data_IF_528333175678
#
_entry.id   IF_528333175678
#
_cell.length_a   1.000
_cell.length_b   1.000
_cell.length_c   1.000
_cell.angle_alpha   90.00
_cell.angle_beta   90.00
_cell.angle_gamma   90.00
#
_symmetry.space_group_name_H-M   'P 1'
#
loop_
_entity.id
_entity.type
_entity.pdbx_description
1 polymer ?
#
# COMPACT_ATOMS: atom_id res chain seq x y z
N UNK A 1 50.93 -51.90 49.34
CA UNK A 1 50.49 -52.08 48.38
C UNK A 1 49.02 -52.98 48.32
N UNK A 2 48.01 -52.56 47.59
CA UNK A 2 46.52 -53.22 47.71
C UNK A 2 45.70 -53.08 46.54
N UNK A 3 46.44 -53.93 45.02
CA UNK A 3 45.51 -54.10 43.79
C UNK A 3 44.39 -55.18 43.79
N UNK A 4 43.16 -54.72 43.53
CA UNK A 4 42.03 -55.95 43.64
C UNK A 4 41.61 -55.71 41.79
N UNK A 5 42.19 -56.41 41.15
CA UNK A 5 41.88 -56.43 39.54
C UNK A 5 40.18 -57.11 39.59
N UNK A 6 39.41 -56.53 38.83
CA UNK A 6 37.88 -56.49 38.71
C UNK A 6 37.56 -57.43 37.52
N UNK A 7 37.11 -59.15 37.26
CA UNK A 7 37.43 -59.27 36.57
C UNK A 7 35.49 -59.15 36.03
N UNK A 8 35.55 -58.79 34.62
CA UNK A 8 34.74 -58.18 33.61
C UNK A 8 33.62 -59.20 33.76
N UNK A 9 31.98 -59.47 33.92
CA UNK A 9 30.59 -59.96 34.39
C UNK A 9 30.02 -59.90 32.66
N UNK A 10 30.17 -61.28 32.37
CA UNK A 10 29.42 -61.73 30.82
C UNK A 10 27.98 -61.29 31.09
N UNK A 11 27.32 -60.55 30.37
CA UNK A 11 26.10 -59.84 30.70
C UNK A 11 25.56 -60.81 29.17
N UNK A 12 24.82 -61.22 29.76
CA UNK A 12 24.10 -62.94 28.83
C UNK A 12 23.57 -62.31 28.15
N UNK A 13 23.56 -62.88 26.71
CA UNK A 13 23.45 -62.60 25.19
C UNK A 13 22.35 -62.75 25.21
N UNK A 14 21.46 -63.58 25.60
CA UNK A 14 20.15 -64.29 25.65
C UNK A 14 19.07 -62.76 25.69
N UNK A 15 19.62 -61.95 27.15
CA UNK A 15 18.54 -60.72 27.12
C UNK A 15 18.91 -59.70 26.12
N UNK A 16 19.59 -59.54 25.42
CA UNK A 16 20.18 -58.93 24.23
C UNK A 16 19.24 -58.91 22.98
N UNK A 17 19.33 -60.22 22.54
CA UNK A 17 18.39 -60.45 21.73
C UNK A 17 16.88 -60.42 22.27
N UNK A 18 16.52 -60.65 23.30
CA UNK A 18 14.95 -60.33 23.89
C UNK A 18 14.50 -58.79 23.42
N UNK A 19 16.04 -58.15 24.14
CA UNK A 19 15.40 -56.58 23.56
C UNK A 19 15.64 -56.37 22.49
N UNK A 20 16.24 -56.68 21.36
CA UNK A 20 16.12 -56.69 20.10
C UNK A 20 14.80 -57.12 19.40
N UNK A 21 14.23 -58.18 19.37
CA UNK A 21 12.93 -59.12 19.44
C UNK A 21 12.00 -58.32 19.57
N UNK A 22 12.11 -57.51 20.68
CA UNK A 22 10.97 -56.18 21.17
C UNK A 22 11.41 -54.79 20.28
N UNK A 23 12.10 -54.42 20.06
CA UNK A 23 12.93 -53.28 18.92
C UNK A 23 11.78 -53.16 17.86
N UNK A 24 12.21 -54.77 17.32
CA UNK A 24 11.58 -55.25 16.16
C UNK A 24 10.08 -55.37 16.56
N UNK A 25 9.29 -55.66 17.31
CA UNK A 25 7.94 -55.81 17.58
C UNK A 25 7.21 -54.18 17.56
N UNK A 26 8.16 -53.19 18.25
CA UNK A 26 8.02 -51.68 18.11
C UNK A 26 7.59 -51.12 16.95
N UNK A 27 8.89 -51.42 16.54
CA UNK A 27 9.39 -50.95 14.87
C UNK A 27 7.70 -51.44 14.12
N UNK A 28 7.55 -52.71 14.10
CA UNK A 28 6.46 -53.01 13.46
C UNK A 28 4.89 -52.60 13.52
N UNK A 29 5.09 -52.41 15.47
CA UNK A 29 3.79 -51.86 15.03
C UNK A 29 3.21 -50.62 15.01
N UNK A 30 4.68 -49.42 14.98
CA UNK A 30 4.78 -48.16 14.97
C UNK A 30 4.74 -48.30 12.83
N UNK A 31 5.13 -49.12 12.28
CA UNK A 31 4.86 -48.71 10.46
C UNK A 31 3.26 -49.34 10.61
N UNK A 32 2.65 -50.45 10.95
CA UNK A 32 1.12 -50.74 11.18
C UNK A 32 0.49 -49.66 11.34
N UNK A 33 0.64 -48.55 12.37
CA UNK A 33 0.17 -47.22 12.37
C UNK A 33 0.66 -46.33 11.60
N UNK A 34 0.70 -46.12 10.86
CA UNK A 34 1.68 -45.31 9.61
C UNK A 34 0.81 -45.43 8.59
N UNK A 35 0.91 -46.78 8.72
CA UNK A 35 0.09 -47.58 7.50
C UNK A 35 -1.63 -47.09 7.66
N UNK A 36 -1.98 -47.06 8.81
CA UNK A 36 -3.30 -47.18 8.82
C UNK A 36 -3.56 -45.14 8.47
N UNK A 37 -2.25 -44.64 9.23
CA UNK A 37 -3.05 -42.92 9.34
C UNK A 37 -2.70 -42.53 7.41
N UNK A 38 -1.75 -43.17 6.73
CA UNK A 38 -1.48 -43.32 5.50
C UNK A 38 -3.13 -43.48 4.70
N UNK A 39 -3.75 -44.31 4.69
CA UNK A 39 -4.72 -45.05 4.81
C UNK A 39 -5.99 -44.48 4.61
N UNK A 40 -6.10 -43.64 6.18
CA UNK A 40 -6.82 -42.71 6.10
C UNK A 40 -7.00 -41.15 5.50
N UNK A 41 -5.79 -40.85 5.18
CA UNK A 41 -5.86 -39.64 4.21
C UNK A 41 -5.72 -39.53 3.33
N UNK A 42 -5.97 -40.83 2.66
CA UNK A 42 -5.89 -41.39 1.32
C UNK A 42 -7.56 -41.57 0.67
N UNK A 43 -8.52 -41.74 2.05
CA UNK A 43 -9.85 -42.00 1.77
C UNK A 43 -10.09 -40.24 2.38
N UNK A 44 -9.96 -39.28 2.78
CA UNK A 44 -10.10 -38.36 3.04
C UNK A 44 -9.92 -37.41 1.63
N UNK A 45 -8.80 -37.52 1.20
CA UNK A 45 -8.66 -36.91 -0.01
C UNK A 45 -9.28 -37.52 -1.43
N UNK A 46 -9.66 -38.72 -1.44
CA UNK A 46 -10.82 -39.53 -2.39
C UNK A 46 -12.17 -38.57 -2.37
N UNK A 47 -12.24 -38.18 -0.99
CA UNK A 47 -13.67 -37.80 -0.41
C UNK A 47 -13.76 -36.62 -1.11
N UNK A 48 -12.86 -35.36 -0.77
CA UNK A 48 -11.95 -33.91 -1.13
C UNK A 48 -12.37 -34.09 -2.59
N UNK A 49 -11.67 -34.53 -3.57
CA UNK A 49 -11.64 -35.01 -4.58
C UNK A 49 -12.90 -35.39 -5.18
N UNK A 50 -14.01 -35.81 -5.05
CA UNK A 50 -15.14 -36.32 -5.29
C UNK A 50 -15.81 -34.95 -4.98
N UNK A 51 -15.99 -34.09 -4.22
CA UNK A 51 -16.37 -33.05 -3.73
C UNK A 51 -16.33 -31.78 -4.97
N UNK A 52 -15.16 -31.19 -4.83
CA UNK A 52 -14.62 -30.95 -5.91
C UNK A 52 -15.02 -30.93 -7.51
N UNK A 53 -15.30 -32.13 -7.79
CA UNK A 53 -15.85 -33.06 -9.04
C UNK A 53 -17.03 -32.12 -8.97
N UNK A 54 -18.45 -33.11 -8.13
CA UNK A 54 -19.51 -32.26 -7.70
C UNK A 54 -19.72 -30.79 -8.12
N UNK A 55 -18.51 -30.18 -7.55
CA UNK A 55 -18.60 -28.82 -7.22
C UNK A 55 -18.50 -28.09 -8.77
N UNK A 56 -17.25 -28.18 -9.54
CA UNK A 56 -17.33 -28.09 -11.55
C UNK A 56 -18.84 -28.51 -11.82
N UNK A 57 -19.19 -29.68 -11.37
CA UNK A 57 -20.55 -30.42 -12.29
C UNK A 57 -21.85 -29.35 -12.45
N UNK A 58 -21.93 -28.68 -10.93
CA UNK A 58 -22.89 -27.72 -10.71
C UNK A 58 -22.63 -25.89 -11.18
N UNK A 59 -21.05 -26.14 -11.36
CA UNK A 59 -20.47 -24.59 -12.10
C UNK A 59 -21.25 -24.74 -13.70
N UNK A 60 -20.57 -26.51 -14.02
CA UNK A 60 -21.04 -26.19 -15.69
C UNK A 60 -22.63 -26.69 -15.76
N UNK A 61 -23.20 -26.98 -14.99
CA UNK A 61 -24.86 -26.88 -15.15
C UNK A 61 -25.48 -25.23 -15.34
N UNK A 62 -24.95 -24.73 -14.40
CA UNK A 62 -24.88 -22.92 -14.02
C UNK A 62 -24.87 -22.68 -15.27
N UNK A 63 -23.29 -22.42 -15.86
CA UNK A 63 -23.18 -22.65 -17.51
C UNK A 63 -24.47 -22.27 -18.60
N UNK A 64 -24.56 -23.67 -18.84
CA UNK A 64 -25.34 -24.56 -19.35
C UNK A 64 -27.20 -23.80 -19.03
N UNK A 65 -27.30 -23.05 -18.48
CA UNK A 65 -28.45 -22.65 -17.77
C UNK A 65 -28.01 -21.32 -18.17
N UNK A 66 -27.08 -20.42 -18.13
CA UNK A 66 -27.04 -19.12 -18.32
C UNK A 66 -26.83 -18.82 -19.93
N UNK A 67 -26.41 -20.04 -20.90
CA UNK A 67 -26.38 -20.34 -22.21
C UNK A 67 -27.95 -20.30 -23.02
N UNK A 68 -28.89 -21.40 -22.05
CA UNK A 68 -30.04 -21.19 -22.15
C UNK A 68 -30.64 -20.17 -22.10
N UNK A 69 -30.45 -19.11 -21.21
CA UNK A 69 -30.79 -17.96 -20.58
C UNK A 69 -30.58 -16.61 -21.85
N UNK A 70 -29.37 -16.84 -22.48
CA UNK A 70 -28.88 -16.59 -23.32
C UNK A 70 -29.59 -16.16 -24.83
N UNK A 71 -29.81 -17.72 -25.34
CA UNK A 71 -30.32 -18.22 -26.35
C UNK A 71 -32.37 -17.69 -26.39
N UNK A 72 -32.46 -17.69 -25.36
CA UNK A 72 -33.31 -17.54 -25.48
C UNK A 72 -33.97 -16.03 -25.69
N UNK A 73 -33.18 -15.01 -24.61
CA UNK A 73 -33.10 -13.42 -25.00
C UNK A 73 -32.83 -13.18 -26.40
N UNK A 74 -32.13 -13.69 -27.53
CA UNK A 74 -31.73 -13.46 -28.83
C UNK A 74 -32.89 -13.78 -29.51
N UNK A 75 -33.92 -14.89 -29.31
CA UNK A 75 -34.93 -15.36 -29.96
C UNK A 75 -36.01 -14.58 -29.91
N UNK A 76 -35.75 -13.90 -28.61
CA UNK A 76 -37.14 -12.79 -28.14
C UNK A 76 -36.57 -11.62 -29.04
N UNK A 77 -35.51 -11.04 -29.00
CA UNK A 77 -35.16 -10.06 -30.19
C UNK A 77 -35.81 -10.16 -31.67
N UNK A 78 -35.28 -11.17 -32.40
CA UNK A 78 -35.67 -11.56 -33.49
C UNK A 78 -37.13 -11.50 -34.31
N UNK A 79 -38.34 -11.91 -32.42
CA UNK A 79 -39.70 -11.60 -32.94
C UNK A 79 -40.49 -10.19 -33.08
N UNK A 80 -39.05 -9.10 -32.36
CA UNK A 80 -39.88 -7.80 -32.62
C UNK A 80 -39.65 -7.17 -33.54
N UNK A 81 -38.82 -7.70 -34.82
CA UNK A 81 -38.72 -7.10 -36.63
C UNK A 81 -39.77 -7.60 -36.64
N UNK A 82 -41.12 -7.91 -36.97
CA UNK A 82 -42.21 -7.82 -37.62
C UNK A 82 -43.33 -7.12 -37.21
N UNK A 83 -43.43 -5.39 -37.81
CA UNK A 83 -44.38 -5.08 -37.54
C UNK A 83 -45.76 -5.74 -38.17
N UNK A 84 -46.81 -6.16 -37.41
CA UNK A 84 -48.03 -6.83 -37.57
C UNK A 84 -49.19 -5.63 -37.36
N UNK A 85 -50.24 -5.75 -38.13
CA UNK A 85 -51.17 -4.60 -38.65
C UNK A 85 -52.46 -4.59 -37.25
N UNK A 86 -52.45 -3.37 -36.87
CA UNK A 86 -53.96 -3.10 -35.97
C UNK A 86 -54.58 -3.78 -36.19
N UNK A 87 -55.70 -4.43 -35.22
CA UNK A 87 -56.72 -4.89 -34.89
C UNK A 87 -57.06 -4.55 -33.62
N UNK A 88 -58.24 -3.97 -33.42
CA UNK A 88 -59.27 -3.22 -32.45
C UNK A 88 -60.09 -4.67 -32.05
N UNK A 89 -59.90 -5.31 -30.86
CA UNK A 89 -60.57 -6.28 -30.27
C UNK A 89 -61.27 -5.73 -28.79
N UNK A 90 -62.26 -6.67 -28.29
CA UNK A 90 -62.91 -5.39 -26.87
C UNK A 90 -62.63 -5.95 -26.03
N UNK A 91 -63.25 -5.37 -24.86
CA UNK A 91 -62.91 -5.35 -23.70
C UNK A 91 -63.77 -6.02 -22.62
N UNK A 92 -63.47 -7.57 -22.79
CA UNK A 92 -64.51 -8.41 -22.06
C UNK A 92 -63.73 -10.39 -21.45
N UNK A 93 -62.81 -10.37 -21.50
CA UNK A 93 -62.88 -11.52 -20.87
C UNK A 93 -61.46 -10.95 -19.62
N UNK A 94 -61.07 -10.62 -18.61
CA UNK A 94 -60.02 -10.37 -17.74
C UNK A 94 -60.28 -10.92 -16.35
N UNK A 95 -61.47 -11.32 -16.18
CA UNK A 95 -61.95 -11.67 -14.85
C UNK A 95 -61.67 -13.24 -14.38
N UNK A 96 -61.19 -14.12 -15.46
CA UNK A 96 -61.21 -15.17 -14.60
C UNK A 96 -60.11 -16.30 -14.70
N UNK A 97 -59.12 -15.83 -15.03
CA UNK A 97 -57.86 -16.14 -15.07
C UNK A 97 -56.56 -16.03 -13.49
N UNK A 98 -57.70 -15.34 -12.95
CA UNK A 98 -56.79 -14.77 -11.84
C UNK A 98 -56.89 -15.53 -10.63
N UNK A 99 -58.28 -16.20 -10.43
CA UNK A 99 -58.81 -17.04 -9.59
C UNK A 99 -57.89 -18.68 -9.47
N UNK A 100 -57.74 -19.31 -10.63
CA UNK A 100 -57.13 -20.73 -10.75
C UNK A 100 -55.54 -20.49 -10.08
N UNK A 101 -54.84 -19.27 -10.68
CA UNK A 101 -53.07 -19.25 -10.27
C UNK A 101 -53.19 -19.11 -8.78
N UNK A 102 -54.44 -18.66 -7.94
CA UNK A 102 -54.45 -18.54 -6.27
C UNK A 102 -54.64 -19.78 -5.62
N UNK A 103 -54.92 -20.45 -6.07
CA UNK A 103 -55.28 -22.12 -5.71
C UNK A 103 -54.03 -22.86 -5.12
N UNK A 104 -53.46 -22.88 -6.21
CA UNK A 104 -51.90 -23.60 -6.43
C UNK A 104 -50.43 -23.30 -5.51
N UNK A 105 -51.08 -22.22 -4.56
CA UNK A 105 -50.26 -22.05 -4.00
C UNK A 105 -50.36 -22.19 -2.09
N UNK A 106 -51.17 -22.84 -1.94
CA UNK A 106 -51.43 -23.23 -0.56
C UNK A 106 -51.32 -24.47 -0.32
N UNK A 107 -50.57 -25.46 -0.57
CA UNK A 107 -50.07 -26.75 0.12
C UNK A 107 -49.37 -27.22 0.81
N UNK A 108 -48.03 -26.62 0.00
CA UNK A 108 -46.84 -26.87 0.64
C UNK A 108 -46.28 -26.34 2.13
N UNK A 109 -46.85 -25.92 3.13
CA UNK A 109 -46.06 -25.34 4.17
C UNK A 109 -46.44 -26.43 5.11
N UNK A 110 -45.86 -27.31 5.35
CA UNK A 110 -45.43 -28.14 6.43
C UNK A 110 -44.20 -29.32 6.46
N UNK A 111 -42.99 -28.92 6.60
CA UNK A 111 -42.15 -29.52 7.32
C UNK A 111 -40.85 -29.09 7.56
N UNK A 112 -40.43 -29.44 8.76
CA UNK A 112 -39.25 -29.09 9.66
C UNK A 112 -38.54 -27.38 10.29
N UNK A 113 -39.09 -27.03 11.27
CA UNK A 113 -38.33 -26.00 11.91
C UNK A 113 -37.87 -27.29 13.04
N UNK A 114 -36.19 -26.91 12.67
CA UNK A 114 -35.29 -27.09 14.09
C UNK A 114 -33.71 -27.02 14.12
N UNK A 115 -33.28 -25.66 13.91
CA UNK A 115 -32.45 -24.83 14.97
C UNK A 115 -32.42 -23.23 14.99
N UNK A 116 -32.98 -23.00 16.16
CA UNK A 116 -31.85 -21.67 16.26
C UNK A 116 -30.81 -21.46 16.74
N UNK A 117 -30.43 -20.31 15.84
CA UNK A 117 -29.02 -20.08 16.85
C UNK A 117 -29.41 -19.03 17.97
N UNK A 118 -28.47 -19.00 18.95
CA UNK A 118 -28.82 -17.53 20.18
C UNK A 118 -28.56 -16.25 19.36
N UNK A 119 -28.87 -15.77 19.97
CA UNK A 119 -27.89 -14.13 19.77
C UNK A 119 -27.66 -13.23 20.77
N UNK A 120 -26.15 -12.58 21.03
CA UNK A 120 -25.97 -11.50 21.18
C UNK A 120 -25.13 -10.89 20.27
N UNK A 121 -25.57 -9.58 20.06
CA UNK A 121 -25.46 -8.35 20.89
C UNK A 121 -24.00 -7.33 21.00
N UNK A 122 -23.68 -6.70 20.12
CA UNK A 122 -22.49 -5.57 20.31
C UNK A 122 -22.88 -4.84 19.88
N UNK A 123 -23.59 -3.40 20.66
CA UNK A 123 -24.19 -2.16 20.51
C UNK A 123 -23.13 -1.37 21.10
N UNK A 124 -23.03 -0.01 20.48
CA UNK A 124 -22.20 1.04 21.32
C UNK A 124 -21.07 1.04 21.92
N UNK A 125 -19.71 1.67 21.94
CA UNK A 125 -20.18 3.68 21.82
C UNK A 125 -18.96 4.09 21.61
N UNK A 126 -18.62 4.84 20.16
CA UNK A 126 -18.19 6.47 20.57
C UNK A 126 -16.74 6.88 21.53
N UNK A 127 -16.01 7.76 20.11
CA UNK A 127 -14.98 8.64 20.78
C UNK A 127 -13.96 8.82 21.40
N UNK A 128 -12.75 9.19 21.16
CA UNK A 128 -12.50 10.45 19.93
C UNK A 128 -10.79 10.98 19.88
N UNK A 129 -10.66 11.70 19.29
CA UNK A 129 -9.74 13.10 19.28
C UNK A 129 -8.25 12.62 19.56
N UNK A 130 -7.47 13.68 18.33
CA UNK A 130 -6.04 14.66 18.60
C UNK A 130 -5.37 13.63 18.94
N UNK A 131 -4.16 13.96 18.23
CA UNK A 131 -3.45 15.19 17.50
C UNK A 131 -2.67 15.77 16.93
N UNK A 132 -2.11 16.82 15.97
CA UNK A 132 -0.90 17.63 15.58
C UNK A 132 -0.53 16.34 14.42
N UNK A 133 -0.09 16.73 13.01
CA UNK A 133 0.40 18.04 12.50
C UNK A 133 1.70 18.14 12.76
N UNK A 134 2.48 17.63 11.43
CA UNK A 134 3.87 18.65 10.93
C UNK A 134 3.52 19.03 9.74
N UNK A 135 4.10 20.36 8.89
CA UNK A 135 3.86 20.58 7.48
C UNK A 135 4.76 19.95 6.95
N UNK A 136 4.23 20.08 5.50
CA UNK A 136 5.04 20.00 4.17
C UNK A 136 5.00 20.54 2.90
N UNK A 137 5.45 22.01 2.95
CA UNK A 137 4.78 23.26 2.05
C UNK A 137 5.82 22.70 0.94
N UNK A 138 5.02 22.65 -0.45
CA UNK A 138 5.09 21.91 -1.81
C UNK A 138 5.14 23.37 -2.54
N UNK A 139 5.78 24.55 -2.63
CA UNK A 139 5.94 25.67 -3.54
C UNK A 139 6.14 25.10 -5.06
N UNK A 140 5.81 24.57 -5.84
CA UNK A 140 6.34 24.47 -7.41
C UNK A 140 5.13 25.47 -8.50
N UNK A 141 5.36 26.42 -8.53
CA UNK A 141 4.17 26.53 -10.40
C UNK A 141 4.76 28.39 -10.81
N UNK A 142 4.33 28.61 -12.19
CA UNK A 142 5.09 29.15 -12.88
C UNK A 142 5.28 30.67 -13.00
N UNK A 143 6.17 31.28 -13.73
CA UNK A 143 6.17 32.17 -14.92
C UNK A 143 4.93 33.29 -15.32
N UNK A 144 5.67 34.58 -15.21
CA UNK A 144 5.20 35.55 -15.92
C UNK A 144 4.04 36.18 -15.73
N UNK A 145 4.25 37.82 -15.50
CA UNK A 145 3.17 38.44 -16.03
C UNK A 145 4.45 39.75 -16.67
N UNK A 146 3.63 40.64 -17.29
CA UNK A 146 4.50 41.56 -18.16
C UNK A 146 4.00 43.03 -17.01
N UNK A 147 4.51 44.29 -17.39
CA UNK A 147 4.16 45.32 -19.05
C UNK A 147 4.83 46.43 -18.64
N UNK A 148 4.75 47.28 -19.92
CA UNK A 148 5.04 48.75 -20.04
C UNK A 148 6.58 49.07 -19.52
N UNK A 149 7.04 50.43 -20.61
CA UNK A 149 6.54 51.20 -21.50
C UNK A 149 6.96 52.18 -21.65
N UNK A 150 6.71 53.09 -22.84
CA UNK A 150 7.24 54.25 -23.78
C UNK A 150 8.77 54.37 -24.04
N UNK A 151 9.02 55.24 -24.78
CA UNK A 151 8.57 55.58 -25.95
C UNK A 151 8.84 57.22 -26.91
N UNK A 152 9.60 56.85 -28.06
CA UNK A 152 9.89 57.74 -28.81
C UNK A 152 11.13 57.75 -30.24
N UNK A 153 10.59 57.47 -31.28
CA UNK A 153 10.16 58.35 -32.39
C UNK A 153 11.59 59.63 -32.56
N UNK A 154 11.96 59.69 -33.47
CA UNK A 154 11.54 59.77 -35.23
C UNK A 154 13.02 59.97 -36.05
N UNK A 155 13.15 59.72 -37.40
CA UNK A 155 12.31 59.46 -38.88
C UNK A 155 12.60 58.36 -39.38
N UNK A 156 11.79 58.39 -40.56
CA UNK A 156 13.15 58.01 -41.54
C UNK A 156 12.67 58.75 -43.07
N UNK A 157 13.66 59.02 -44.07
CA UNK A 157 13.54 59.48 -45.06
C UNK A 157 13.78 58.59 -46.85
N UNK A 158 12.68 58.49 -47.14
CA UNK A 158 12.71 57.57 -48.38
C UNK A 158 13.92 57.95 -49.46
N UNK A 159 14.33 56.82 -50.29
CA UNK A 159 14.90 57.28 -51.29
C UNK A 159 15.06 56.11 -52.02
N UNK A 160 14.35 55.48 -53.02
CA UNK A 160 15.25 54.23 -54.25
C UNK A 160 16.54 54.62 -54.43
N UNK A 161 17.32 53.23 -53.97
CA UNK A 161 18.58 52.72 -55.37
C UNK A 161 18.93 51.75 -55.65
N UNK A 162 19.49 51.29 -56.61
CA UNK A 162 19.97 49.71 -56.35
C UNK A 162 20.57 49.09 -55.55
N UNK A 163 20.66 47.78 -55.60
CA UNK A 163 21.68 46.89 -54.79
C UNK A 163 23.04 47.32 -55.61
N UNK A 164 24.12 48.30 -54.32
CA UNK A 164 25.95 48.05 -54.98
C UNK A 164 26.34 46.42 -55.17
N UNK A 165 26.91 46.77 -56.78
CA UNK A 165 27.53 45.43 -56.87
C UNK A 165 28.57 44.54 -56.03
N UNK A 166 28.53 43.57 -55.57
CA UNK A 166 29.11 42.50 -55.54
C UNK A 166 30.82 42.78 -55.28
N UNK A 167 31.16 43.65 -56.88
CA UNK A 167 32.71 43.83 -57.00
C UNK A 167 33.04 45.25 -56.55
N UNK A 168 32.16 46.28 -56.27
CA UNK A 168 31.85 47.06 -55.68
C UNK A 168 32.18 46.92 -54.03
N UNK A 169 31.41 46.15 -53.67
CA UNK A 169 31.76 45.59 -51.52
C UNK A 169 33.03 45.18 -51.94
N UNK A 170 33.83 44.42 -52.87
CA UNK A 170 35.20 43.54 -52.68
C UNK A 170 35.93 44.72 -52.82
N UNK A 171 35.87 46.09 -53.92
CA UNK A 171 36.43 47.15 -53.77
C UNK A 171 36.80 47.89 -52.59
N UNK A 172 35.15 48.21 -51.60
CA UNK A 172 35.15 49.09 -50.62
C UNK A 172 35.70 48.16 -49.24
N UNK A 173 35.63 46.98 -49.15
CA UNK A 173 36.50 46.41 -48.25
C UNK A 173 38.42 45.97 -48.72
N UNK A 174 38.37 46.33 -49.61
CA UNK A 174 39.67 45.85 -50.47
C UNK A 174 40.42 47.64 -49.93
N UNK A 175 39.55 48.36 -50.28
CA UNK A 175 39.91 49.76 -49.93
C UNK A 175 40.07 49.88 -48.45
N UNK A 176 39.19 49.53 -47.54
CA UNK A 176 39.36 49.27 -46.03
C UNK A 176 40.16 48.37 -45.60
N UNK A 177 40.31 47.49 -45.78
CA UNK A 177 41.66 46.55 -45.71
C UNK A 177 43.62 47.13 -45.96
N UNK A 178 43.33 47.67 -47.58
CA UNK A 178 44.30 48.67 -47.71
C UNK A 178 44.29 49.61 -46.91
N UNK A 179 43.74 50.31 -46.38
CA UNK A 179 43.27 51.23 -45.42
C UNK A 179 43.70 51.06 -43.76
N UNK A 180 43.95 50.01 -43.57
CA UNK A 180 43.87 48.83 -42.03
C UNK A 180 45.12 48.76 -42.29
N UNK A 181 45.53 48.24 -43.35
CA UNK A 181 47.15 47.69 -43.57
C UNK A 181 48.16 49.22 -43.87
N UNK A 182 47.75 50.31 -43.95
CA UNK A 182 47.92 51.45 -43.84
C UNK A 182 47.87 51.98 -42.81
N UNK A 183 49.42 52.22 -42.34
CA UNK A 183 49.67 52.62 -40.25
C UNK A 183 48.77 53.85 -40.25
N UNK A 184 47.73 53.71 -40.17
CA UNK A 184 46.75 54.99 -39.58
C UNK A 184 47.52 55.73 -38.33
N UNK A 185 47.81 57.11 -38.45
CA UNK A 185 48.45 58.30 -37.32
C UNK A 185 47.22 58.38 -36.72
N UNK A 186 47.30 57.91 -35.49
CA UNK A 186 46.82 58.51 -34.62
C UNK A 186 47.12 59.46 -33.49
N UNK A 187 46.71 60.63 -33.06
CA UNK A 187 47.43 61.51 -32.52
C UNK A 187 48.20 61.24 -30.69
N UNK A 188 48.76 61.72 -30.55
CA UNK A 188 49.35 61.11 -29.24
C UNK A 188 48.17 60.62 -28.05
N UNK A 189 47.03 61.95 -28.10
CA UNK A 189 45.88 61.74 -27.21
C UNK A 189 45.17 60.56 -27.40
N UNK A 190 44.67 60.14 -28.37
CA UNK A 190 44.53 58.91 -29.25
C UNK A 190 44.95 57.93 -28.88
N UNK A 191 46.15 57.83 -28.72
CA UNK A 191 47.34 56.20 -28.57
C UNK A 191 47.23 56.35 -27.00
N UNK A 192 46.97 57.41 -25.90
CA UNK A 192 46.65 57.15 -24.91
C UNK A 192 45.62 56.68 -24.48
N UNK A 193 44.79 57.48 -24.55
CA UNK A 193 43.33 56.54 -24.74
C UNK A 193 42.89 55.40 -25.23
N UNK A 194 43.91 54.88 -25.92
CA UNK A 194 43.54 53.55 -26.29
C UNK A 194 44.54 52.62 -25.46
N UNK A 195 45.43 53.17 -25.03
CA UNK A 195 46.39 52.89 -23.86
C UNK A 195 45.92 52.59 -22.50
N UNK A 196 45.01 53.60 -22.17
CA UNK A 196 44.14 53.57 -20.90
C UNK A 196 43.12 52.45 -20.92
N UNK A 197 42.40 52.54 -22.20
CA UNK A 197 41.35 51.23 -22.33
C UNK A 197 41.84 50.02 -22.27
N UNK A 198 43.05 49.59 -22.98
CA UNK A 198 44.00 48.55 -22.44
C UNK A 198 43.94 47.84 -21.81
N UNK A 199 44.34 48.93 -21.02
CA UNK A 199 44.68 48.64 -19.29
C UNK A 199 43.82 48.46 -18.58
N UNK A 200 42.80 49.03 -18.66
CA UNK A 200 40.98 49.12 -17.76
C UNK A 200 40.96 47.49 -18.53
N UNK A 201 40.74 46.94 -19.58
CA UNK A 201 40.22 45.75 -20.30
C UNK A 201 41.13 44.76 -19.03
N UNK A 202 42.49 45.12 -19.19
CA UNK A 202 43.54 44.06 -18.66
C UNK A 202 43.51 43.82 -17.22
N UNK A 203 42.64 45.17 -16.50
CA UNK A 203 42.71 45.04 -15.19
C UNK A 203 41.24 44.17 -14.56
N UNK A 204 39.86 44.71 -15.71
CA UNK A 204 38.66 44.03 -15.45
C UNK A 204 39.04 42.75 -15.51
N UNK A 205 39.59 41.68 -16.60
CA UNK A 205 39.83 40.66 -16.70
C UNK A 205 40.58 39.78 -15.53
N UNK A 206 41.93 40.61 -15.01
CA UNK A 206 42.04 39.98 -13.99
C UNK A 206 41.35 40.09 -12.35
N UNK A 207 40.30 41.36 -12.59
CA UNK A 207 39.07 41.04 -11.65
C UNK A 207 37.90 39.71 -11.87
N UNK A 208 37.91 39.83 -12.99
CA UNK A 208 36.91 38.62 -13.36
C UNK A 208 37.42 37.16 -13.02
N UNK A 209 39.08 36.84 -13.37
CA UNK A 209 39.59 35.63 -12.78
C UNK A 209 39.60 35.71 -11.37
N UNK A 210 39.97 36.79 -10.11
CA UNK A 210 39.63 36.79 -9.06
C UNK A 210 38.59 36.52 -8.53
N UNK A 211 37.47 36.98 -9.04
CA UNK A 211 35.84 36.83 -9.07
C UNK A 211 35.75 35.40 -9.02
N UNK A 212 35.94 34.61 -9.94
CA UNK A 212 36.10 33.28 -10.53
C UNK A 212 36.58 32.58 -9.55
N UNK A 213 37.51 32.55 -9.68
CA UNK A 213 38.77 32.08 -8.31
C UNK A 213 38.04 31.85 -6.66
N UNK A 214 37.09 32.97 -6.64
CA UNK A 214 36.67 33.07 -5.19
C UNK A 214 35.13 32.59 -5.74
N UNK A 215 34.90 32.47 -6.22
CA UNK A 215 33.41 31.70 -6.47
C UNK A 215 33.56 30.41 -6.36
N UNK A 216 34.49 29.56 -6.93
CA UNK A 216 34.94 28.25 -7.10
C UNK A 216 35.23 27.97 -5.63
N UNK A 217 36.14 29.25 -5.01
CA UNK A 217 36.04 28.73 -3.46
C UNK A 217 35.11 28.51 -2.75
N UNK A 218 34.41 29.67 -2.56
CA UNK A 218 33.22 29.62 -2.11
C UNK A 218 32.34 28.71 -2.13
N UNK A 219 32.02 27.84 -3.96
CA UNK A 219 31.18 27.29 -3.86
C UNK A 219 31.21 25.08 -3.50
N UNK A 220 32.55 25.30 -3.38
CA UNK A 220 33.17 24.07 -2.67
C UNK A 220 33.32 24.27 -0.90
N UNK A 221 33.18 25.40 -0.56
CA UNK A 221 33.49 25.18 1.26
C UNK A 221 32.13 25.26 1.43
N UNK A 222 31.27 25.55 1.03
CA UNK A 222 29.75 25.50 1.19
C UNK A 222 29.37 23.72 1.48
N UNK A 223 29.86 23.14 0.21
CA UNK A 223 29.87 22.14 -0.60
C UNK A 223 30.00 20.83 1.32
N UNK A 224 31.42 21.14 1.45
CA UNK A 224 32.64 20.32 2.09
C UNK A 224 32.02 21.00 3.86
N UNK A 225 31.68 22.31 3.95
CA UNK A 225 30.83 22.58 5.61
C UNK A 225 29.76 21.54 5.59
N UNK A 226 28.96 21.69 4.55
CA UNK A 226 27.63 21.10 4.87
C UNK A 226 27.70 19.49 5.06
N UNK A 227 28.33 18.70 4.46
CA UNK A 227 28.78 17.45 4.32
C UNK A 227 29.39 17.25 5.43
N UNK A 228 30.58 18.09 6.28
CA UNK A 228 30.83 17.94 7.18
C UNK A 228 30.06 17.87 8.58
N UNK A 229 29.14 19.17 8.40
CA UNK A 229 28.17 19.24 9.63
C UNK A 229 26.80 17.89 9.50
N UNK A 230 26.88 17.63 8.39
CA UNK A 230 25.32 16.63 8.77
C UNK A 230 26.23 15.30 8.92
N UNK A 231 27.18 14.87 8.57
CA UNK A 231 27.72 13.61 9.33
C UNK A 231 28.30 13.50 10.88
N UNK A 232 28.56 15.10 11.24
CA UNK A 232 28.89 15.56 12.76
C UNK A 232 27.63 15.22 13.55
N UNK A 233 26.48 15.74 13.10
CA UNK A 233 25.86 15.79 13.59
C UNK A 233 24.58 14.53 13.70
N UNK A 234 24.67 13.65 12.20
CA UNK A 234 24.57 11.96 12.64
C UNK A 234 25.28 11.31 13.73
N UNK A 235 26.85 11.51 13.93
CA UNK A 235 27.08 11.32 14.97
C UNK A 235 26.86 11.33 16.28
N UNK A 236 26.60 12.86 16.46
CA UNK A 236 26.14 13.06 17.92
C UNK A 236 25.09 12.48 17.89
N UNK A 237 24.44 12.17 17.17
CA UNK A 237 22.58 11.82 17.49
C UNK A 237 22.68 10.29 17.91
N UNK A 238 24.02 9.64 17.11
CA UNK A 238 24.27 8.02 17.43
C UNK A 238 24.71 7.91 18.97
N UNK A 239 26.00 8.84 19.19
CA UNK A 239 26.38 9.18 20.36
C UNK A 239 25.71 9.39 21.96
N UNK A 240 24.65 10.24 21.37
CA UNK A 240 23.33 10.73 22.55
C UNK A 240 22.52 9.67 22.47
N UNK A 241 21.98 8.68 21.64
CA UNK A 241 21.72 7.53 21.09
C UNK A 241 22.35 6.16 22.09
N UNK A 242 23.48 6.11 22.18
CA UNK A 242 24.27 5.48 23.08
C UNK A 242 24.34 5.93 24.71
N UNK A 243 24.54 6.69 25.01
CA UNK A 243 24.66 7.22 26.11
C UNK A 243 23.08 7.22 26.93
N UNK A 244 22.10 7.33 26.26
CA UNK A 244 20.45 7.04 26.67
C UNK A 244 20.54 5.21 26.73
N UNK A 245 21.00 4.43 25.66
CA UNK A 245 21.05 2.90 26.10
C UNK A 245 21.99 2.68 26.89
N UNK A 246 22.95 3.52 27.68
CA UNK A 246 23.76 3.09 28.56
C UNK A 246 23.23 3.74 30.10
N UNK A 247 22.45 4.85 30.07
CA UNK A 247 21.70 5.17 31.06
C UNK A 247 20.55 4.22 31.29
N UNK A 248 19.89 3.51 30.57
CA UNK A 248 19.17 2.80 30.71
C UNK A 248 19.42 1.53 31.17
N UNK A 249 20.23 0.85 30.89
CA UNK A 249 20.86 -0.64 31.31
C UNK A 249 21.65 -0.04 32.49
N UNK A 250 21.66 1.18 33.00
CA UNK A 250 22.18 1.01 34.51
C UNK A 250 21.01 1.81 35.37
N UNK A 251 20.22 1.69 35.25
CA UNK A 251 18.82 2.02 35.64
C UNK A 251 18.02 0.15 35.56
N UNK A 252 18.42 -0.26 34.88
CA UNK A 252 17.70 -2.01 34.52
C UNK A 252 19.07 -2.67 35.67
N UNK A 253 20.38 -2.27 35.44
CA UNK A 253 21.04 -2.75 36.93
C UNK A 253 20.81 -2.54 38.01
N UNK A 254 20.43 -1.18 38.31
CA UNK A 254 20.06 -1.18 39.48
C UNK A 254 18.43 -1.49 40.16
N UNK A 255 17.88 -1.46 39.26
CA UNK A 255 16.81 -2.45 39.92
C UNK A 255 16.77 -4.04 39.88
N UNK A 256 17.90 -4.86 38.92
CA UNK A 256 18.36 -5.78 39.86
C UNK A 256 18.79 -6.11 40.85
N UNK A 257 19.65 -5.05 41.04
CA UNK A 257 20.53 -5.04 42.48
C UNK A 257 19.23 -4.79 43.75
N UNK A 258 18.32 -4.45 43.15
CA UNK A 258 17.13 -3.99 44.21
C UNK A 258 16.45 -5.27 44.04
N UNK A 259 15.75 -5.79 43.50
CA UNK A 259 14.74 -7.42 43.70
C UNK A 259 15.70 -8.32 44.23
N UNK A 260 17.49 -8.01 43.95
CA UNK A 260 18.17 -8.87 44.75
C UNK A 260 17.74 -8.70 46.24
N UNK A 261 17.86 -7.43 46.56
CA UNK A 261 18.11 -6.53 47.76
C UNK A 261 16.58 -7.13 48.44
N UNK A 262 15.91 -7.15 47.96
CA UNK A 262 14.45 -7.45 48.52
C UNK A 262 13.99 -8.50 48.80
N UNK A 263 14.36 -9.52 47.71
CA UNK A 263 14.23 -11.27 47.71
C UNK A 263 15.49 -11.13 48.89
N UNK A 264 16.77 -10.89 49.57
CA UNK A 264 17.52 -11.88 50.35
C UNK A 264 17.57 -10.71 52.06
N UNK A 265 17.70 -9.55 51.53
CA UNK A 265 17.40 -8.94 53.14
C UNK A 265 15.77 -8.71 53.99
N UNK A 266 14.49 -9.27 52.98
CA UNK A 266 13.60 -9.54 54.16
C UNK A 266 12.66 -8.18 53.61
N UNK A 267 12.86 -6.97 53.06
CA UNK A 267 12.31 -5.87 52.90
C UNK A 267 10.69 -5.93 52.77
N UNK A 268 10.17 -5.26 53.45
CA UNK A 268 8.92 -5.30 53.44
C UNK A 268 8.28 -4.66 51.89
N UNK A 269 7.26 -5.65 51.65
CA UNK A 269 7.14 -5.23 50.03
C UNK A 269 6.05 -4.31 50.47
N UNK A 270 6.02 -3.37 49.62
CA UNK A 270 4.97 -2.79 49.48
C UNK A 270 3.85 -3.37 48.86
N UNK A 271 2.47 -3.90 49.57
CA UNK A 271 1.52 -4.26 49.66
C UNK A 271 0.76 -3.52 48.13
N UNK A 272 0.29 -3.95 47.09
CA UNK A 272 -0.69 -3.51 45.93
C UNK A 272 -1.86 -2.48 46.09
N UNK A 273 -1.74 -1.34 46.05
CA UNK A 273 -3.28 -0.59 46.42
C UNK A 273 -4.84 -1.40 45.80
N UNK A 274 -5.02 -2.50 46.79
CA UNK A 274 -6.29 -2.58 46.06
C UNK A 274 -7.45 -1.61 46.13
N UNK A 275 -8.09 -1.56 44.91
CA UNK A 275 -8.95 -0.47 44.52
C UNK A 275 -10.27 -1.01 45.79
N UNK A 276 -10.96 -0.11 46.04
CA UNK A 276 -12.30 0.10 47.46
C UNK A 276 -13.26 0.23 46.35
N UNK A 277 -14.43 -0.36 46.72
CA UNK A 277 -15.61 -0.70 46.32
C UNK A 277 -16.05 0.54 46.18
N UNK A 278 -15.47 1.91 47.40
CA UNK A 278 -16.76 2.84 47.22
C UNK A 278 -15.62 4.21 46.54
N UNK A 279 -14.96 4.08 45.76
CA UNK A 279 -14.61 5.12 44.82
C UNK A 279 -15.37 5.60 44.04
N UNK A 280 -16.20 6.87 43.93
CA UNK A 280 -16.80 7.12 43.38
C UNK A 280 -16.65 8.09 41.72
N UNK A 281 -15.46 7.59 41.62
CA UNK A 281 -14.94 7.98 40.00
C UNK A 281 -14.82 6.45 39.41
N UNK A 282 -15.71 5.90 38.73
CA UNK A 282 -15.47 4.58 37.86
C UNK A 282 -14.33 5.11 36.71
N UNK A 283 -12.93 4.53 36.83
CA UNK A 283 -12.14 4.67 35.93
C UNK A 283 -12.10 3.30 35.23
N UNK A 284 -12.24 3.06 33.82
CA UNK A 284 -12.83 2.23 32.94
C UNK A 284 -10.85 1.90 32.69
N UNK A 285 -10.24 2.82 32.91
CA UNK A 285 -8.79 2.31 32.13
C UNK A 285 -8.01 1.97 33.41
N UNK A 286 -7.13 1.07 32.74
CA UNK A 286 -5.45 0.34 33.92
C UNK A 286 -4.82 1.82 33.73
N UNK A 287 -4.48 1.72 35.03
CA UNK A 287 -3.49 2.46 35.61
C UNK A 287 -2.21 1.65 34.96
N UNK A 288 -1.34 2.72 34.81
CA UNK A 288 0.38 2.15 34.17
C UNK A 288 0.99 1.46 35.69
N UNK A 289 0.67 1.77 36.89
CA UNK A 289 1.39 1.11 37.80
C UNK A 289 0.87 -0.03 38.16
N UNK A 290 -0.15 -0.60 37.03
CA UNK A 290 -0.42 -2.43 37.23
C UNK A 290 0.33 -2.68 36.47
N UNK A 291 1.04 -2.73 35.24
CA UNK A 291 1.30 -3.12 34.19
C UNK A 291 2.42 -3.62 34.77
N UNK A 292 3.04 -5.38 34.34
CA UNK A 292 3.95 -6.13 35.12
C UNK A 292 4.75 -6.62 34.03
N UNK A 293 4.66 -5.94 32.80
CA UNK A 293 5.51 -6.69 31.38
C UNK A 293 7.26 -5.68 31.65
N UNK A 294 7.49 -4.52 32.72
CA UNK A 294 8.39 -3.99 33.01
C UNK A 294 9.58 -5.26 33.66
N UNK A 295 10.39 -5.61 32.71
CA UNK A 295 11.52 -6.72 33.18
C UNK A 295 12.81 -5.36 33.24
N UNK A 296 13.88 -5.76 34.35
CA UNK A 296 14.66 -5.58 34.10
C UNK A 296 15.68 -6.39 33.23
N UNK A 297 15.70 -7.49 33.32
CA UNK A 297 16.67 -8.58 32.72
C UNK A 297 16.12 -8.16 30.85
N UNK A 298 17.30 -8.19 30.17
CA UNK A 298 17.38 -8.18 28.77
C UNK A 298 16.78 -9.26 28.00
N UNK A 299 16.78 -10.99 28.87
CA UNK A 299 16.06 -12.37 28.59
C UNK A 299 14.53 -11.73 28.57
N UNK A 300 14.02 -11.69 29.11
CA UNK A 300 12.81 -10.98 29.49
C UNK A 300 12.04 -9.50 29.07
N UNK A 301 13.00 -8.91 28.95
CA UNK A 301 12.18 -7.64 28.25
C UNK A 301 12.26 -7.83 26.54
N UNK A 302 13.53 -8.76 25.63
CA UNK A 302 13.31 -8.60 24.68
C UNK A 302 13.10 -10.44 24.23
N UNK A 303 11.83 -10.61 24.86
CA UNK A 303 11.49 -12.46 24.96
C UNK A 303 11.45 -12.92 23.29
N UNK A 304 12.66 -13.80 22.90
CA UNK A 304 12.54 -14.34 22.10
C UNK A 304 11.05 -15.58 21.37
N UNK A 305 10.28 -14.48 20.05
CA UNK A 305 9.16 -14.90 20.30
C UNK A 305 9.01 -16.34 19.27
N UNK A 306 8.25 -17.20 19.41
CA UNK A 306 7.37 -18.24 19.27
C UNK A 306 7.71 -18.58 17.65
N UNK A 307 8.76 -18.69 16.89
CA UNK A 307 8.99 -18.72 15.20
C UNK A 307 7.94 -19.72 14.82
N UNK A 308 7.54 -20.70 15.20
CA UNK A 308 6.83 -21.93 14.96
C UNK A 308 7.09 -22.53 13.69
N UNK A 309 8.66 -22.92 13.67
CA UNK A 309 9.07 -23.25 12.48
C UNK A 309 9.56 -22.69 11.04
N UNK A 310 8.70 -21.58 10.95
CA UNK A 310 8.83 -20.43 10.15
C UNK A 310 7.52 -20.52 8.84
N UNK A 311 6.38 -21.31 9.70
CA UNK A 311 5.02 -21.91 8.69
C UNK A 311 3.79 -21.98 9.97
N UNK A 312 3.58 -21.36 11.29
CA UNK A 312 2.93 -21.15 12.17
C UNK A 312 2.74 -19.56 12.04
N UNK A 313 1.85 -19.12 12.66
CA UNK A 313 1.08 -17.73 12.69
C UNK A 313 0.62 -17.38 14.18
N UNK A 314 0.70 -16.12 14.77
CA UNK A 314 0.39 -15.78 15.68
C UNK A 314 -1.45 -15.81 15.65
N UNK A 315 -2.54 -15.74 15.93
CA UNK A 315 -3.66 -15.09 16.12
C UNK A 315 -4.19 -13.54 16.57
N UNK A 316 -5.19 -13.69 15.57
CA UNK A 316 -5.38 -11.77 15.33
C UNK A 316 -4.46 -10.54 14.95
N UNK A 317 -2.75 -11.22 14.77
CA UNK A 317 -2.20 -10.33 13.75
C UNK A 317 -1.83 -10.58 12.53
N UNK A 318 -2.12 -9.31 11.58
CA UNK A 318 -2.49 -9.69 10.13
C UNK A 318 -0.82 -10.70 9.50
N UNK A 319 -1.20 -11.64 9.00
CA UNK A 319 -0.06 -12.75 8.42
C UNK A 319 0.65 -12.41 7.75
N UNK A 320 0.62 -11.31 6.61
CA UNK A 320 1.17 -10.08 6.14
C UNK A 320 2.55 -9.74 6.50
N UNK A 321 1.81 -8.95 7.61
CA UNK A 321 2.88 -7.97 9.12
C UNK A 321 3.81 -9.18 9.11
N UNK A 322 3.19 -10.32 9.97
CA UNK A 322 4.04 -11.13 10.88
C UNK A 322 4.95 -11.87 9.89
N UNK A 323 5.10 -12.25 8.25
CA UNK A 323 5.84 -12.60 7.44
C UNK A 323 6.81 -12.00 6.80
N UNK A 324 6.57 -9.97 7.44
CA UNK A 324 8.05 -9.42 6.68
C UNK A 324 8.94 -9.44 7.64
N UNK A 325 8.62 -9.89 9.32
CA UNK A 325 9.46 -9.57 10.30
C UNK A 325 10.18 -10.90 11.03
N UNK A 326 9.29 -11.98 10.62
CA UNK A 326 10.01 -13.02 11.16
C UNK A 326 10.54 -14.20 9.74
N UNK A 327 10.13 -13.69 8.95
CA UNK A 327 10.49 -14.49 7.48
C UNK A 327 12.37 -14.87 7.02
N UNK A 328 12.90 -13.87 8.08
CA UNK A 328 14.83 -13.63 7.55
C UNK A 328 15.15 -14.74 8.03
N UNK A 329 15.31 -15.47 9.08
CA UNK A 329 15.52 -16.66 9.73
C UNK A 329 15.34 -17.70 8.44
N UNK A 330 14.07 -18.20 9.28
CA UNK A 330 13.74 -19.92 8.46
C UNK A 330 14.10 -20.11 7.17
N UNK A 331 13.57 -18.42 6.70
CA UNK A 331 13.70 -18.26 5.20
C UNK A 331 15.21 -19.01 4.35
N UNK A 332 16.37 -18.16 5.00
CA UNK A 332 17.54 -18.99 4.70
C UNK A 332 17.78 -19.73 4.89
N UNK A 333 17.17 -20.50 5.79
CA UNK A 333 17.69 -22.01 6.29
C UNK A 333 16.74 -23.12 5.75
N UNK A 334 15.89 -22.54 5.12
CA UNK A 334 15.35 -23.20 3.87
C UNK A 334 15.89 -23.02 2.90
N UNK A 335 15.87 -21.95 2.13
CA UNK A 335 16.96 -21.81 0.88
C UNK A 335 18.48 -22.74 1.04
N UNK A 336 18.93 -22.86 2.26
CA UNK A 336 20.46 -23.17 2.39
C UNK A 336 20.08 -25.18 1.75
N UNK A 337 19.04 -25.47 2.39
CA UNK A 337 18.57 -27.28 2.94
C UNK A 337 17.77 -27.58 1.98
N UNK A 338 17.11 -27.02 0.98
CA UNK A 338 16.36 -27.61 0.03
C UNK A 338 16.92 -28.00 -1.12
N UNK A 339 16.23 -28.57 -2.21
CA UNK A 339 17.12 -28.99 -3.37
C UNK A 339 16.32 -28.18 -4.36
N UNK A 340 17.06 -27.81 -5.84
CA UNK A 340 16.41 -27.07 -6.89
C UNK A 340 14.64 -27.47 -6.79
N UNK A 341 14.97 -28.58 -7.29
CA UNK A 341 13.30 -29.20 -7.81
C UNK A 341 12.29 -28.55 -6.48
N UNK A 342 12.48 -28.81 -4.83
CA UNK A 342 11.78 -28.08 -4.22
C UNK A 342 11.53 -26.78 -4.42
N UNK A 343 12.95 -26.17 -4.33
CA UNK A 343 12.89 -24.20 -4.38
C UNK A 343 11.69 -24.20 -5.88
N UNK A 344 11.94 -24.89 -6.70
CA UNK A 344 11.26 -24.93 -7.90
C UNK A 344 9.83 -25.01 -7.55
N UNK A 345 9.06 -25.91 -7.07
CA UNK A 345 7.86 -26.10 -5.88
C UNK A 345 7.45 -24.93 -5.08
N UNK A 346 8.30 -24.52 -4.57
CA UNK A 346 7.97 -23.30 -3.50
C UNK A 346 7.80 -22.02 -4.10
N UNK A 347 8.53 -22.13 -5.37
CA UNK A 347 8.24 -20.83 -6.23
C UNK A 347 6.96 -21.06 -6.65
N UNK A 348 6.57 -21.95 -7.40
CA UNK A 348 5.27 -22.27 -8.13
C UNK A 348 4.17 -22.53 -7.11
N UNK A 349 4.17 -22.51 -5.88
CA UNK A 349 3.41 -22.27 -4.84
C UNK A 349 3.07 -21.22 -4.66
N UNK A 350 4.08 -19.74 -3.98
CA UNK A 350 4.45 -18.95 -4.08
C UNK A 350 3.87 -17.98 -5.03
N UNK A 351 3.78 -18.18 -6.51
CA UNK A 351 3.27 -17.49 -7.36
C UNK A 351 2.37 -17.80 -7.47
N UNK A 352 1.64 -19.10 -7.48
CA UNK A 352 -0.06 -19.55 -7.23
C UNK A 352 -0.50 -18.50 -6.11
N UNK A 353 -0.22 -18.31 -4.71
CA UNK A 353 -0.51 -17.49 -3.47
C UNK A 353 -0.41 -16.16 -4.19
N UNK A 354 0.53 -15.42 -4.57
CA UNK A 354 0.87 -14.23 -5.01
C UNK A 354 -0.51 -14.13 -5.98
N UNK A 355 -0.90 -14.80 -6.86
CA UNK A 355 -1.94 -14.45 -8.08
C UNK A 355 -2.79 -14.36 -7.17
N UNK A 356 -3.45 -15.14 -6.03
CA UNK A 356 -4.84 -14.75 -5.65
C UNK A 356 -4.49 -13.41 -4.72
N UNK A 357 -3.57 -13.54 -3.85
CA UNK A 357 -3.13 -11.64 -3.62
C UNK A 357 -3.43 -10.76 -4.35
N UNK A 358 -3.04 -10.79 -5.37
CA UNK A 358 -3.06 -10.02 -6.69
C UNK A 358 -4.66 -10.01 -6.94
N UNK A 359 -5.10 -11.26 -7.14
CA UNK A 359 -6.80 -10.58 -7.50
C UNK A 359 -7.47 -10.35 -6.36
N UNK A 360 -7.30 -10.93 -4.87
CA UNK A 360 -8.00 -10.37 -4.00
C UNK A 360 -7.84 -8.58 -4.05
N UNK A 361 -6.65 -8.35 -4.21
CA UNK A 361 -6.23 -7.01 -4.34
C UNK A 361 -6.85 -5.97 -5.05
N UNK A 362 -6.98 -6.99 -6.07
CA UNK A 362 -7.64 -6.14 -7.43
C UNK A 362 -9.23 -6.03 -7.12
N UNK A 363 -9.69 -6.98 -6.79
CA UNK A 363 -11.53 -7.30 -6.52
C UNK A 363 -11.43 -6.37 -5.79
N UNK A 364 -11.21 -5.71 -4.30
CA UNK A 364 -11.41 -5.52 -2.96
C UNK A 364 -10.52 -3.76 -3.22
N UNK A 365 -10.42 -3.42 -4.39
CA UNK A 365 -9.53 -2.09 -5.04
C UNK A 365 -10.99 -0.90 -4.34
N UNK A 366 -9.98 0.33 -3.83
CA UNK A 366 -11.14 1.51 -3.57
C UNK A 366 -11.94 2.03 -4.63
N UNK A 367 -12.94 2.08 -4.80
CA UNK A 367 -14.18 2.71 -5.69
C UNK A 367 -13.48 3.33 -6.91
N UNK A 368 -12.72 4.78 -6.15
CA UNK A 368 -12.45 5.69 -7.36
C UNK A 368 -10.76 4.88 -8.17
N UNK A 369 -10.39 4.12 -7.98
CA UNK A 369 -9.33 3.15 -8.36
C UNK A 369 -10.39 2.17 -9.50
N UNK A 370 -11.30 2.39 -9.31
CA UNK A 370 -12.14 1.42 -10.30
C UNK A 370 -12.97 2.37 -11.43
N UNK A 371 -13.28 1.95 -12.72
CA UNK A 371 -13.46 2.35 -13.87
C UNK A 371 -15.43 1.61 -13.35
N UNK A 372 -16.27 2.75 -14.01
CA UNK A 372 -17.98 2.47 -13.89
C UNK A 372 -18.54 1.57 -13.89
N UNK A 373 -18.02 0.77 -14.64
CA UNK A 373 -18.39 -0.45 -15.53
C UNK A 373 -18.14 -1.72 -14.71
N UNK A 374 -16.96 -1.55 -13.70
CA UNK A 374 -15.96 -2.38 -12.82
C UNK A 374 -16.97 -2.42 -11.47
N UNK A 375 -17.84 -1.50 -10.96
CA UNK A 375 -18.30 -1.41 -9.88
C UNK A 375 -19.00 -2.26 -9.84
N UNK A 376 -19.03 -2.90 -7.84
CA UNK A 376 -20.20 -3.96 -7.51
C UNK A 376 -21.18 -3.02 -6.82
N UNK A 377 -22.32 -3.51 -6.33
CA UNK A 377 -23.37 -3.12 -5.18
C UNK A 377 -22.53 -2.92 -3.83
N UNK A 378 -21.27 -3.98 -3.46
CA UNK A 378 -20.05 -3.24 -2.23
C UNK A 378 -19.63 -2.26 -2.75
N UNK A 379 -18.73 -2.18 -3.58
CA UNK A 379 -18.44 -0.50 -3.80
C UNK A 379 -19.01 0.45 -3.63
N UNK A 380 -20.87 0.42 -4.70
CA UNK A 380 -21.35 1.49 -4.69
C UNK A 380 -21.97 1.80 -2.86
N UNK A 381 -21.87 0.56 -1.99
CA UNK A 381 -22.42 0.59 -0.63
C UNK A 381 -20.95 1.71 0.19
N UNK A 382 -20.18 1.32 -0.12
CA UNK A 382 -18.83 2.10 0.42
C UNK A 382 -18.57 3.68 -0.04
N UNK A 383 -18.95 3.75 -1.50
CA UNK A 383 -19.23 4.91 -2.10
C UNK A 383 -20.29 5.99 -1.02
N UNK A 384 -21.05 5.25 -0.72
CA UNK A 384 -22.54 6.06 0.23
C UNK A 384 -21.78 5.72 1.76
N UNK A 385 -21.08 4.91 2.15
CA UNK A 385 -20.76 5.42 3.41
C UNK A 385 -19.67 6.25 3.54
N UNK A 386 -18.63 6.47 2.93
CA UNK A 386 -17.67 7.74 2.68
C UNK A 386 -17.79 8.94 2.20
N UNK A 387 -19.31 8.89 1.86
CA UNK A 387 -19.95 10.22 1.65
C UNK A 387 -21.21 10.43 2.61
N UNK A 388 -21.22 9.68 3.34
CA UNK A 388 -22.71 9.73 4.59
C UNK A 388 -23.75 9.68 4.17
N UNK A 389 -24.09 8.78 2.53
CA UNK A 389 -25.05 9.30 2.54
C UNK A 389 -26.37 8.12 2.36
N UNK A 390 -27.22 8.14 2.69
CA UNK A 390 -28.20 7.26 3.91
C UNK A 390 -29.11 7.22 2.47
N UNK A 391 -29.75 6.62 2.53
CA UNK A 391 -31.24 6.68 1.35
C UNK A 391 -32.27 5.53 2.02
N UNK A 392 -33.46 6.11 1.51
CA UNK A 392 -34.58 4.93 2.52
C UNK A 392 -35.42 4.70 1.44
N UNK A 393 -35.70 3.54 0.63
CA UNK A 393 -36.26 3.71 -0.76
C UNK A 393 -36.15 2.21 -1.16
N UNK A 394 -36.67 1.41 -1.95
CA UNK A 394 -36.60 0.37 -3.09
C UNK A 394 -36.00 0.59 -4.35
N UNK A 395 -35.34 0.37 -4.78
CA UNK A 395 -34.56 0.57 -6.91
C UNK A 395 -34.52 1.47 -6.64
N UNK A 396 -33.87 2.16 -5.53
CA UNK A 396 -32.63 3.42 -5.70
C UNK A 396 -31.44 2.92 -7.16
N UNK A 397 -31.19 4.12 -8.20
CA UNK A 397 -30.49 4.03 -9.21
C UNK A 397 -28.97 4.58 -8.48
N UNK A 398 -27.97 3.73 -8.99
CA UNK A 398 -26.88 3.99 -8.44
C UNK A 398 -26.03 5.80 -8.78
N UNK A 399 -25.79 6.25 -7.61
CA UNK A 399 -25.11 7.29 -7.34
C UNK A 399 -24.15 8.18 -8.73
N UNK A 400 -24.39 9.60 -8.92
CA UNK A 400 -22.93 10.10 -10.22
C UNK A 400 -21.71 9.88 -9.11
N UNK A 401 -20.38 9.54 -9.58
CA UNK A 401 -19.21 9.87 -9.09
C UNK A 401 -18.26 10.91 -9.66
N UNK A 402 -18.37 10.99 -10.64
CA UNK A 402 -18.38 11.40 -12.03
C UNK A 402 -19.36 12.20 -12.53
N UNK A 403 -18.77 13.85 -13.27
CA UNK A 403 -19.66 14.15 -13.84
C UNK A 403 -19.61 14.08 -15.35
N UNK A 404 -18.51 13.18 -16.11
CA UNK A 404 -17.79 12.89 -17.17
C UNK A 404 -18.81 11.26 -17.38
N UNK A 405 -19.23 11.06 -15.98
CA UNK A 405 -19.85 9.73 -16.42
C UNK A 405 -21.31 9.57 -15.79
N UNK A 406 -21.83 11.06 -16.31
CA UNK A 406 -23.19 11.46 -15.19
C UNK A 406 -24.62 11.24 -16.58
N UNK A 407 -23.60 11.11 -18.29
CA UNK A 407 -24.45 10.70 -19.07
C UNK A 407 -25.18 12.10 -19.32
N UNK A 408 -25.00 13.08 -19.10
CA UNK A 408 -25.68 14.46 -19.26
C UNK A 408 -24.69 15.08 -20.72
N UNK A 409 -25.43 15.71 -21.43
CA UNK A 409 -24.95 16.54 -22.42
C UNK A 409 -23.85 17.59 -22.34
N UNK A 410 -23.49 17.47 -23.40
CA UNK A 410 -21.55 18.18 -23.19
C UNK A 410 -22.06 19.93 -23.35
N UNK A 411 -22.82 20.22 -23.82
CA UNK A 411 -23.23 21.76 -23.40
C UNK A 411 -23.59 21.59 -21.98
N UNK A 412 -23.72 21.15 -20.93
CA UNK A 412 -24.21 20.48 -19.50
C UNK A 412 -23.09 21.21 -18.95
N UNK A 413 -22.51 20.09 -19.40
CA UNK A 413 -20.69 19.71 -18.96
C UNK A 413 -19.81 20.80 -19.16
N UNK A 414 -19.93 21.94 -19.98
CA UNK A 414 -19.29 23.09 -20.46
C UNK A 414 -19.72 23.84 -19.77
N UNK A 415 -21.09 23.73 -19.64
CA UNK A 415 -21.59 24.98 -18.35
C UNK A 415 -21.09 24.55 -16.65
N UNK A 416 -20.95 23.13 -16.40
CA UNK A 416 -20.48 23.16 -14.96
C UNK A 416 -18.74 23.12 -14.86
N UNK A 417 -18.22 22.90 -16.11
CA UNK A 417 -16.82 23.23 -15.73
C UNK A 417 -16.48 24.52 -15.73
N UNK A 418 -17.38 25.73 -16.79
CA UNK A 418 -17.22 27.14 -16.38
C UNK A 418 -17.32 27.75 -15.16
N UNK A 419 -18.85 27.24 -14.61
CA UNK A 419 -19.00 27.66 -13.22
C UNK A 419 -18.05 27.30 -11.87
N UNK A 420 -17.36 26.13 -12.85
CA UNK A 420 -16.27 25.82 -11.64
C UNK A 420 -17.00 25.12 -9.94
N UNK A 421 -17.89 24.15 -10.90
CA UNK A 421 -18.52 23.45 -9.42
C UNK A 421 -17.85 21.95 -9.42
N UNK A 422 -16.91 22.00 -8.93
CA UNK A 422 -16.18 20.69 -8.77
C UNK A 422 -16.69 20.08 -7.36
N UNK A 423 -16.18 18.57 -6.78
CA UNK A 423 -16.92 17.25 -6.56
C UNK A 423 -17.29 17.78 -5.12
N UNK A 424 -17.23 18.85 -4.30
CA UNK A 424 -17.24 18.95 -3.11
C UNK A 424 -18.56 19.37 -2.33
N UNK A 425 -19.88 19.26 -3.56
CA UNK A 425 -20.96 20.00 -2.72
C UNK A 425 -22.31 18.45 -3.43
N UNK A 426 -22.08 17.74 -2.23
CA UNK A 426 -22.60 16.19 -2.57
C UNK A 426 -24.29 15.85 -2.89
N UNK A 427 -24.77 16.86 -2.65
CA UNK A 427 -26.68 16.29 -2.69
C UNK A 427 -27.06 16.37 -3.89
N UNK A 428 -25.98 16.15 -5.01
CA UNK A 428 -27.27 16.33 -6.52
C UNK A 428 -26.65 14.96 -6.72
N UNK A 429 -26.26 13.77 -6.24
CA UNK A 429 -25.69 12.47 -6.90
C UNK A 429 -26.78 12.01 -7.05
N UNK A 430 -27.86 11.68 -5.30
CA UNK A 430 -28.99 10.79 -5.90
C UNK A 430 -30.33 11.07 -6.15
N UNK A 431 -29.99 12.70 -6.71
CA UNK A 431 -31.68 12.84 -6.68
C UNK A 431 -31.95 12.99 -8.50
N UNK A 432 -31.16 13.34 -9.03
CA UNK A 432 -30.76 13.40 -10.78
C UNK A 432 -31.65 11.99 -11.05
N UNK A 433 -31.98 11.03 -10.98
CA UNK A 433 -31.82 9.87 -11.49
C UNK A 433 -33.73 9.12 -11.48
N UNK A 434 -34.23 10.44 -10.80
CA UNK A 434 -35.73 9.55 -10.44
C UNK A 434 -36.81 10.29 -11.17
N UNK A 435 -36.70 10.73 -12.75
CA UNK A 435 -37.31 10.86 -13.87
C UNK A 435 -37.54 9.97 -14.93
#
# INVERSE_FOLDING_TARGET
>A
MAGHDKKPVRRSRSRERERERDRERERERRERRRSRSRSKDRKKERKRSRSRERDRERERERARSRERREQTKDKSLDKNRKTSPIFIIDDETKKDLKQHQQQLLASDFNKNNEHNDDECDDDDDDNNDNGNNEEHDNDNDENNDNDNGENEKRTKTNGKKEPLSLEELLAKKKAEEEARAKPKFLSKEARAAIALKKRQEEVENMRKQQDEERRIFSQNDISTTSKSREWDERNRRRENQRLRDEEVKDKDKEKEVEAIKERYLGLIKKKRRVRRLNDRKFVFDWDTSEDTSVDYNNIYKERHQVQFFGRGNLAGIDIKAQKRDQSKFYGELLEKRRTEAEKEQEKMRLKKVKRKEEKQKWDDRHWSEKALNEMTERDWRIFREDYNITIKGGRIPDPIRSWKESGFQKEILDIIDKINYHWDKFMFCTAYNNE
#
